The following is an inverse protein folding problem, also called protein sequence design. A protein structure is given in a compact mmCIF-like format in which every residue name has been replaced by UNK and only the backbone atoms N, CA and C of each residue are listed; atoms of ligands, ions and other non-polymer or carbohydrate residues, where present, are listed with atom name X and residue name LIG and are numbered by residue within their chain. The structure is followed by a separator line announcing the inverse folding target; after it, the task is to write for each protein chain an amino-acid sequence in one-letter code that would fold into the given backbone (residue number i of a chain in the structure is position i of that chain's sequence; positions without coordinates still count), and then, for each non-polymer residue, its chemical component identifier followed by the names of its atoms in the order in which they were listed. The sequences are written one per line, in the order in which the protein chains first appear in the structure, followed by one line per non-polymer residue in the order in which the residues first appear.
data_IF_586793850787
#
_entry.id   IF_586793850787
#
_cell.length_a   1.000
_cell.length_b   1.000
_cell.length_c   1.000
_cell.angle_alpha   90.00
_cell.angle_beta   90.00
_cell.angle_gamma   90.00
#
_symmetry.space_group_name_H-M   'P 1'
#
loop_
_entity.id
_entity.type
_entity.pdbx_description
1 polymer ?
#
# COMPACT_ATOMS: atom_id res chain seq x y z
N UNK A 1 -0.66 7.65 -18.25
CA UNK A 1 -0.38 8.71 -17.19
C UNK A 1 0.55 7.33 -16.33
N UNK A 2 1.50 7.42 -15.79
CA UNK A 2 2.13 6.86 -14.42
C UNK A 2 1.46 6.77 -13.23
N UNK A 3 0.37 5.84 -11.98
CA UNK A 3 0.27 6.38 -11.22
C UNK A 3 1.45 6.76 -9.99
N UNK A 4 1.26 7.72 -9.62
CA UNK A 4 2.32 7.54 -8.31
C UNK A 4 1.95 7.11 -6.86
N UNK A 5 0.69 7.16 -6.93
CA UNK A 5 0.48 6.33 -5.47
C UNK A 5 -0.73 5.37 -5.91
N UNK A 6 -1.28 4.33 -4.78
CA UNK A 6 -2.24 3.50 -5.07
C UNK A 6 -2.49 3.00 -3.81
N UNK A 7 -3.84 2.93 -3.06
CA UNK A 7 -4.07 2.46 -2.17
C UNK A 7 -5.18 1.11 -1.60
N UNK A 8 -4.96 0.08 -1.48
CA UNK A 8 -6.01 -1.06 -1.92
C UNK A 8 -6.54 -1.69 -0.21
N UNK A 9 -7.62 -1.92 0.04
CA UNK A 9 -8.32 -2.62 0.87
C UNK A 9 -7.97 -4.22 0.88
N UNK A 10 -7.67 -4.96 1.61
CA UNK A 10 -7.86 -6.69 1.43
C UNK A 10 -7.72 -7.43 2.48
N UNK A 11 -9.12 -7.37 2.62
CA UNK A 11 -10.04 -8.19 3.98
C UNK A 11 -9.88 -6.59 4.70
N UNK A 12 -9.54 -7.08 6.20
CA UNK A 12 -9.36 -5.65 7.34
C UNK A 12 -7.81 -5.08 7.21
N UNK A 13 -7.23 -5.48 6.15
CA UNK A 13 -6.01 -4.86 6.02
C UNK A 13 -5.72 -3.71 5.08
N UNK A 14 -4.93 -2.28 5.06
CA UNK A 14 -4.95 -1.61 4.06
C UNK A 14 -3.24 -1.39 3.60
N UNK A 15 -2.83 -1.52 2.47
CA UNK A 15 -1.50 -1.35 1.97
C UNK A 15 -1.74 -0.08 0.80
N UNK A 16 -0.93 0.82 1.32
CA UNK A 16 -0.47 1.99 0.44
C UNK A 16 1.02 2.02 -0.04
N UNK A 17 0.60 2.75 -1.63
CA UNK A 17 2.40 2.52 -2.05
C UNK A 17 2.06 3.67 -2.83
N UNK A 18 3.26 4.44 -2.88
CA UNK A 18 3.72 5.56 -3.14
C UNK A 18 5.77 5.32 -4.39
N UNK A 19 4.94 6.40 -5.04
CA UNK A 19 6.41 6.29 -5.99
C UNK A 19 7.49 7.34 -5.29
N UNK A 20 8.26 6.64 -5.34
CA UNK A 20 10.30 7.54 -4.62
C UNK A 20 10.99 7.93 -5.69
N UNK A 21 11.76 9.00 -5.41
CA UNK A 21 13.10 8.85 -5.80
C UNK A 21 14.03 7.52 -6.50
N UNK A 22 13.74 6.57 -5.70
CA UNK A 22 14.81 5.21 -6.32
C UNK A 22 13.73 3.88 -6.50
N UNK A 23 12.29 4.11 -6.03
CA UNK A 23 11.34 2.89 -6.78
C UNK A 23 9.75 3.73 -5.89
N UNK A 24 9.27 2.78 -4.88
CA UNK A 24 8.24 2.74 -4.01
C UNK A 24 8.43 2.63 -2.78
N UNK A 25 7.84 3.45 -1.86
CA UNK A 25 7.45 3.34 -0.51
C UNK A 25 6.41 2.98 -0.13
N UNK A 26 6.23 1.83 1.00
CA UNK A 26 4.98 1.30 1.06
C UNK A 26 4.66 1.26 2.43
N UNK A 27 3.42 1.28 3.36
CA UNK A 27 2.80 0.95 4.34
C UNK A 27 1.73 0.11 4.42
N UNK A 28 1.59 -0.75 5.30
CA UNK A 28 0.86 -1.57 5.59
C UNK A 28 0.49 -1.19 6.91
N UNK A 29 -1.12 -1.46 7.28
CA UNK A 29 -2.07 -0.40 7.97
C UNK A 29 -3.33 -1.76 8.44
N UNK A 30 -3.42 -1.85 9.81
CA UNK A 30 -4.39 -2.90 9.91
C UNK A 30 -6.25 -2.49 9.82
N UNK A 31 -6.90 -2.76 10.81
CA UNK A 31 -8.93 -2.36 10.80
C UNK A 31 -8.48 -0.88 11.38
N UNK A 32 -7.44 -0.88 12.33
CA UNK A 32 -7.77 0.36 13.15
C UNK A 32 -6.69 1.07 12.51
N UNK A 33 -6.50 1.67 11.84
CA UNK A 33 -5.44 1.98 10.70
C UNK A 33 -3.50 1.95 11.50
N UNK A 34 -3.50 1.32 12.08
CA UNK A 34 -2.71 1.57 12.79
C UNK A 34 -0.99 0.85 11.80
N UNK A 35 0.09 1.20 11.65
CA UNK A 35 1.07 0.68 11.19
C UNK A 35 1.23 -0.68 11.42
N UNK A 36 1.28 -1.81 11.00
CA UNK A 36 1.82 -3.31 10.81
C UNK A 36 3.34 -3.30 10.46
N UNK A 37 3.62 -2.92 9.03
CA UNK A 37 4.73 -2.88 8.24
C UNK A 37 4.65 -1.71 7.49
N UNK A 38 5.82 -1.23 7.25
CA UNK A 38 6.15 -0.32 6.12
C UNK A 38 7.88 0.32 5.63
N UNK A 39 8.15 0.55 4.63
CA UNK A 39 9.36 0.23 3.89
C UNK A 39 9.46 0.99 2.52
N UNK A 40 10.43 0.28 1.91
CA UNK A 40 11.29 0.94 0.72
C UNK A 40 11.23 -0.42 -0.23
N UNK A 41 10.77 -0.33 -1.79
CA UNK A 41 11.39 -1.28 -2.75
C UNK A 41 12.25 -0.29 -3.55
N UNK A 42 13.77 -0.22 -3.25
CA UNK A 42 14.41 -0.04 -4.83
C UNK A 42 14.24 -0.52 -6.07
N UNK A 43 13.05 -0.36 -6.41
CA UNK A 43 12.71 -0.65 -8.47
C UNK A 43 12.38 0.07 -9.20
N UNK A 44 13.26 1.58 -9.35
CA UNK A 44 11.89 2.21 -10.31
C UNK A 44 11.82 2.01 -11.79
N UNK A 45 12.26 0.48 -12.14
CA UNK A 45 11.71 -0.18 -12.98
C UNK A 45 9.99 -0.77 -13.06
N UNK A 46 10.09 -1.48 -11.78
CA UNK A 46 8.74 -1.91 -12.25
C UNK A 46 7.23 -0.96 -12.13
N UNK A 47 6.20 -1.78 -12.62
CA UNK A 47 4.92 -0.58 -12.04
C UNK A 47 4.43 -0.93 -10.77
N UNK A 48 3.92 0.17 -10.34
CA UNK A 48 3.38 0.32 -9.07
C UNK A 48 2.04 -0.54 -8.68
N UNK A 49 1.89 -1.45 -9.99
CA UNK A 49 0.75 -2.66 -9.68
C UNK A 49 1.81 -4.16 -9.55
N UNK A 50 2.84 -4.18 -9.90
CA UNK A 50 3.46 -5.43 -9.49
C UNK A 50 4.05 -5.13 -8.41
N UNK A 51 4.51 -4.18 -7.65
CA UNK A 51 4.74 -3.76 -6.76
C UNK A 51 3.86 -4.31 -5.11
N UNK A 52 2.70 -3.54 -5.64
CA UNK A 52 1.41 -4.38 -5.04
C UNK A 52 0.88 -5.63 -4.86
N UNK A 53 1.14 -6.16 -6.05
CA UNK A 53 1.32 -7.79 -6.22
C UNK A 53 2.40 -8.79 -5.14
N UNK A 54 3.33 -8.34 -4.98
CA UNK A 54 4.63 -8.50 -4.69
C UNK A 54 4.76 -8.46 -3.23
N UNK A 55 4.02 -6.91 -2.85
CA UNK A 55 3.80 -7.29 -1.42
C UNK A 55 2.59 -7.71 -1.06
N UNK A 56 1.47 -8.41 -1.61
CA UNK A 56 0.55 -8.75 -1.05
C UNK A 56 0.63 -10.05 -1.00
N UNK A 57 1.71 -10.35 -2.28
CA UNK A 57 1.93 -12.19 -2.14
C UNK A 57 2.94 -12.34 -1.07
N UNK A 58 3.76 -11.81 -0.56
CA UNK A 58 4.82 -11.71 0.34
C UNK A 58 4.46 -11.79 1.80
N UNK A 59 3.46 -10.71 2.16
CA UNK A 59 2.29 -10.80 3.38
C UNK A 59 1.45 -11.67 3.34
N UNK A 60 1.28 -12.45 2.55
CA UNK A 60 0.35 -13.81 2.70
C UNK A 60 -1.11 -13.46 2.55
N UNK A 61 -1.71 -12.37 2.25
CA UNK A 61 -2.73 -11.45 1.85
C UNK A 61 -3.63 -12.43 0.92
N UNK A 62 -3.74 -13.47 0.84
CA UNK A 62 -4.44 -14.66 -0.36
C UNK A 62 -5.44 -14.69 0.40
N UNK A 63 -6.68 -14.56 1.41
CA UNK A 63 -7.60 -14.52 1.77
C UNK A 63 -8.47 -13.22 1.34
N UNK A 64 -8.21 -12.41 0.55
CA UNK A 64 -8.98 -11.45 0.12
C UNK A 64 -8.95 -10.89 -0.88
N UNK A 65 -10.16 -10.34 -1.69
CA UNK A 65 -9.99 -9.41 -2.78
C UNK A 65 -9.13 -8.49 -2.49
N UNK A 66 -8.08 -7.92 -3.35
CA UNK A 66 -7.17 -6.62 -3.20
C UNK A 66 -8.76 -5.78 -4.05
N UNK A 67 -9.16 -4.41 -3.28
CA UNK A 67 -9.77 -3.86 -3.92
C UNK A 67 -8.99 -2.39 -3.58
N UNK A 68 -9.15 -1.58 -5.01
CA UNK A 68 -8.61 0.26 -4.85
C UNK A 68 -9.50 1.02 -3.95
N UNK A 69 -9.13 1.89 -3.16
CA UNK A 69 -9.77 2.70 -2.22
C UNK A 69 -9.00 4.01 -2.60
N UNK A 70 -9.37 5.00 -2.44
CA UNK A 70 -8.75 6.34 -2.17
C UNK A 70 -7.74 6.38 -0.97
N UNK A 71 -6.08 6.85 -2.01
CA UNK A 71 -5.49 7.19 -1.49
C UNK A 71 -5.63 7.67 -0.13
N UNK A 72 -5.92 9.07 -0.76
CA UNK A 72 -5.78 10.80 0.20
C UNK A 72 -6.65 9.98 1.60
N UNK A 73 -7.65 9.82 1.18
CA UNK A 73 -9.18 9.18 2.09
C UNK A 73 -7.87 8.86 3.37
N UNK A 74 -7.37 7.37 2.64
CA UNK A 74 -6.62 6.29 3.44
C UNK A 74 -5.27 7.31 4.57
N UNK A 75 -5.03 8.07 3.91
CA UNK A 75 -3.39 8.71 4.54
C UNK A 75 -4.32 10.01 5.75
N UNK A 76 -5.93 10.58 5.08
CA UNK A 76 -5.81 11.25 5.99
C UNK A 76 -6.66 10.62 7.67
N UNK A 77 -7.20 9.67 7.36
CA UNK A 77 -7.30 8.53 8.27
C UNK A 77 -6.33 8.02 9.56
N UNK A 78 -5.35 7.92 8.24
CA UNK A 78 -4.11 7.33 9.02
C UNK A 78 -3.65 8.58 10.45
N UNK A 79 -3.57 9.54 9.71
CA UNK A 79 -2.75 10.22 10.26
C UNK A 79 -3.63 11.18 11.34
N UNK A 80 -5.01 10.72 12.00
CA UNK A 80 -5.49 11.23 12.17
C UNK A 80 -6.03 10.45 13.68
N UNK A 81 -4.87 9.07 13.81
CA UNK A 81 -4.49 8.43 14.96
C UNK A 81 -3.77 8.60 16.01
N UNK A 82 -3.55 10.05 16.15
CA UNK A 82 -2.22 10.41 16.96
C UNK A 82 -2.83 10.52 18.46
#
# INVERSE_FOLDING_TARGET
MKKEYIAWQIGDTYLAVQTCDTGYDYTIYDAAYRILDGGQIDNPYKTIDAICAEIIEANGFLCGTPSEIDYNSLMDIASNIL
#
